data_IF_554091443449
#
_entry.id   IF_554091443449
#
_cell.length_a   1.000
_cell.length_b   1.000
_cell.length_c   1.000
_cell.angle_alpha   90.00
_cell.angle_beta   90.00
_cell.angle_gamma   90.00
#
_symmetry.space_group_name_H-M   'P 1'
#
loop_
_entity.id
_entity.type
_entity.pdbx_description
1 polymer ?
#
# COMPACT_ATOMS: atom_id res chain seq x y z
N UNK A 1 11.22 44.15 8.70
CA UNK A 1 10.04 44.15 7.57
C UNK A 1 9.96 42.60 7.77
N UNK A 2 9.06 41.94 8.73
CA UNK A 2 9.20 40.55 7.97
C UNK A 2 8.17 40.27 6.96
N UNK A 3 8.71 39.39 6.56
CA UNK A 3 8.22 39.09 4.63
C UNK A 3 7.00 37.88 5.28
N UNK A 4 5.83 38.14 5.73
CA UNK A 4 4.79 36.76 6.06
C UNK A 4 4.38 35.77 4.68
N UNK A 5 4.53 36.67 3.62
CA UNK A 5 4.52 35.54 2.16
C UNK A 5 5.87 35.08 1.75
N UNK A 6 6.49 34.87 2.05
CA UNK A 6 7.82 34.68 1.91
C UNK A 6 7.91 33.32 2.48
N UNK A 7 7.75 33.54 4.30
CA UNK A 7 7.41 32.48 5.23
C UNK A 7 6.43 31.77 4.89
N UNK A 8 5.24 32.00 4.60
CA UNK A 8 4.05 30.85 4.38
C UNK A 8 4.37 29.83 3.11
N UNK A 9 5.14 30.66 1.72
CA UNK A 9 5.55 29.90 0.96
C UNK A 9 6.17 28.90 1.44
N UNK A 10 7.63 28.96 1.91
CA UNK A 10 8.44 28.23 2.51
C UNK A 10 7.93 26.76 3.01
N UNK A 11 6.48 27.46 3.81
CA UNK A 11 6.37 26.25 4.73
C UNK A 11 5.42 25.25 3.97
N UNK A 12 4.88 26.01 3.10
CA UNK A 12 3.83 25.39 2.06
C UNK A 12 5.03 24.44 1.13
N UNK A 13 5.94 24.59 0.43
CA UNK A 13 6.94 23.99 0.08
C UNK A 13 7.38 22.47 1.26
N UNK A 14 7.76 23.06 2.33
CA UNK A 14 8.16 22.02 3.48
C UNK A 14 7.14 21.08 3.94
N UNK A 15 5.90 21.73 3.77
CA UNK A 15 4.72 20.97 4.34
C UNK A 15 4.42 19.68 2.89
N UNK A 16 4.49 20.05 1.53
CA UNK A 16 4.63 19.34 0.27
C UNK A 16 5.83 18.20 0.34
N UNK A 17 6.67 18.57 0.56
CA UNK A 17 8.02 17.88 0.88
C UNK A 17 7.73 16.75 2.39
N UNK A 18 7.92 17.10 2.63
CA UNK A 18 7.22 16.02 4.12
C UNK A 18 6.10 15.19 3.63
N UNK A 19 4.62 15.97 2.93
CA UNK A 19 3.98 14.97 2.31
C UNK A 19 4.26 13.92 1.57
N UNK A 20 5.41 13.94 0.80
CA UNK A 20 6.27 12.76 0.04
C UNK A 20 6.19 11.83 0.49
N UNK A 21 5.15 10.92 1.28
CA UNK A 21 5.40 9.84 1.91
C UNK A 21 6.59 8.48 0.49
N UNK A 22 7.60 8.09 1.12
CA UNK A 22 8.16 7.48 0.41
C UNK A 22 7.72 6.29 -0.08
N UNK A 23 7.52 6.29 -1.56
CA UNK A 23 6.90 5.19 -2.10
C UNK A 23 7.44 3.37 -1.50
N UNK A 24 8.45 3.42 -1.05
CA UNK A 24 8.91 2.15 -0.40
C UNK A 24 8.23 1.71 0.94
N UNK A 25 7.73 2.92 1.27
CA UNK A 25 6.60 2.37 2.78
C UNK A 25 5.24 1.78 2.42
N UNK A 26 4.95 1.96 0.92
CA UNK A 26 3.70 1.81 0.09
C UNK A 26 4.17 -0.01 -0.33
N UNK A 27 5.42 -0.56 -0.35
CA UNK A 27 5.39 -1.90 -1.09
C UNK A 27 4.95 -2.85 0.03
N UNK A 28 3.59 -3.22 0.06
CA UNK A 28 3.44 -4.23 0.70
C UNK A 28 3.86 -5.59 0.20
N UNK A 29 4.38 -6.34 1.57
CA UNK A 29 4.77 -8.02 1.69
C UNK A 29 4.08 -9.17 0.93
N UNK A 30 3.00 -8.01 0.20
CA UNK A 30 2.29 -8.94 -0.91
C UNK A 30 2.58 -8.57 -2.18
N UNK A 31 3.17 -7.31 -2.45
CA UNK A 31 3.80 -7.37 -3.79
C UNK A 31 4.30 -7.66 -4.58
N UNK A 32 5.36 -8.87 -3.54
CA UNK A 32 6.21 -9.71 -3.75
C UNK A 32 5.20 -11.01 -4.85
N UNK A 33 4.19 -11.16 -4.24
CA UNK A 33 3.57 -12.14 -4.62
C UNK A 33 1.87 -11.02 -5.66
N UNK A 34 2.04 -10.17 -6.29
CA UNK A 34 0.89 -9.91 -6.76
C UNK A 34 0.64 -10.80 -7.87
N UNK A 35 1.33 -10.91 -8.94
CA UNK A 35 0.77 -12.17 -9.86
C UNK A 35 -0.22 -13.17 -9.42
N UNK A 36 0.42 -14.13 -8.20
CA UNK A 36 -0.29 -15.00 -8.01
C UNK A 36 -1.10 -14.87 -6.66
N UNK A 37 -1.33 -13.59 -6.47
CA UNK A 37 -3.00 -13.33 -5.88
C UNK A 37 -3.69 -12.87 -6.35
N UNK A 38 -3.03 -12.23 -7.88
CA UNK A 38 -4.22 -11.70 -8.95
C UNK A 38 -4.68 -12.79 -9.41
N UNK A 39 -3.96 -14.13 -10.01
CA UNK A 39 -4.05 -15.29 -10.52
C UNK A 39 -5.29 -16.25 -9.31
N UNK A 40 -4.92 -16.22 -7.86
CA UNK A 40 -5.77 -16.99 -7.28
C UNK A 40 -7.31 -16.50 -7.36
N UNK A 41 -7.02 -14.83 -7.65
CA UNK A 41 -8.21 -14.09 -7.56
C UNK A 41 -9.24 -13.94 -8.30
N UNK A 42 -8.19 -14.27 -10.09
CA UNK A 42 -9.19 -14.67 -11.24
C UNK A 42 -9.34 -15.92 -11.63
N UNK A 43 -9.29 -17.08 -10.60
CA UNK A 43 -10.15 -17.87 -10.77
C UNK A 43 -10.82 -18.28 -9.57
N UNK A 44 -11.20 -17.43 -8.92
CA UNK A 44 -12.50 -17.47 -7.62
C UNK A 44 -12.02 -17.47 -6.36
N UNK A 45 -10.69 -17.37 -6.22
CA UNK A 45 -10.21 -17.28 -4.86
C UNK A 45 -11.00 -16.37 -4.16
N UNK A 46 -11.01 -16.34 -2.49
CA UNK A 46 -11.68 -15.53 -1.68
C UNK A 46 -10.66 -15.25 -1.23
N UNK A 47 -10.79 -13.79 -0.33
CA UNK A 47 -9.46 -13.19 0.85
C UNK A 47 -8.59 -14.36 1.39
N UNK A 48 -10.15 -14.96 1.86
CA UNK A 48 -9.08 -16.18 3.06
C UNK A 48 -8.21 -17.06 2.70
N UNK A 49 -8.92 -17.74 1.37
CA UNK A 49 -7.86 -18.84 0.60
C UNK A 49 -6.76 -17.66 0.25
N UNK A 50 -6.28 -16.55 -0.11
CA UNK A 50 -5.35 -16.12 -0.69
C UNK A 50 -4.86 -16.14 0.53
N UNK A 51 -5.16 -15.65 1.93
CA UNK A 51 -4.51 -15.55 3.14
C UNK A 51 -3.77 -16.97 3.59
N UNK A 52 -4.37 -17.86 3.30
CA UNK A 52 -4.06 -19.42 3.67
C UNK A 52 -3.11 -19.92 2.60
N UNK A 53 -3.20 -19.37 1.58
CA UNK A 53 -1.80 -19.71 0.47
C UNK A 53 -0.10 -18.78 1.21
N UNK A 54 -0.98 -17.56 1.40
CA UNK A 54 0.32 -16.59 2.01
C UNK A 54 0.47 -17.23 3.43
N UNK A 55 -0.06 -17.75 3.79
CA UNK A 55 0.88 -18.63 5.33
C UNK A 55 1.59 -19.51 4.87
N UNK A 56 1.17 -20.57 3.95
CA UNK A 56 1.90 -21.51 3.11
C UNK A 56 3.46 -21.39 2.36
N UNK A 57 3.36 -19.88 2.48
CA UNK A 57 4.70 -19.03 1.58
C UNK A 57 5.50 -18.12 2.66
N UNK A 58 5.29 -18.68 4.24
CA UNK A 58 5.61 -17.93 5.10
C UNK A 58 5.27 -16.46 5.30
N UNK A 59 4.69 -16.33 4.81
CA UNK A 59 3.51 -14.78 4.64
C UNK A 59 2.44 -14.77 5.61
N UNK A 60 2.86 -14.42 6.83
CA UNK A 60 1.81 -14.07 7.98
C UNK A 60 1.34 -12.67 7.85
N UNK A 61 -0.46 -12.52 6.89
CA UNK A 61 -0.88 -11.45 7.43
C UNK A 61 -2.52 -11.78 7.98
N UNK A 62 -2.94 -10.70 8.28
CA UNK A 62 -4.36 -10.17 8.59
C UNK A 62 -5.17 -10.14 7.47
N UNK A 63 -6.36 -10.72 7.25
CA UNK A 63 -7.67 -10.80 6.24
C UNK A 63 -7.34 -9.58 5.85
N UNK A 64 -7.43 -8.57 6.54
CA UNK A 64 -7.74 -7.04 6.63
C UNK A 64 -6.50 -6.63 5.68
N UNK A 65 -5.28 -7.37 5.68
CA UNK A 65 -4.20 -6.61 4.95
C UNK A 65 -4.56 -7.03 3.25
N UNK A 66 -5.07 -8.02 3.46
CA UNK A 66 -5.72 -9.21 1.98
C UNK A 66 -6.56 -8.22 1.28
N UNK A 67 -7.55 -8.35 2.20
CA UNK A 67 -8.66 -7.30 1.32
C UNK A 67 -8.58 -6.23 1.24
N UNK A 68 -8.05 -4.62 2.05
CA UNK A 68 -7.54 -4.05 1.25
C UNK A 68 -6.57 -3.84 0.38
N UNK A 69 -5.56 -4.67 0.48
CA UNK A 69 -4.46 -4.92 -0.87
C UNK A 69 -5.31 -5.18 -2.20
N UNK A 70 -6.17 -6.42 -2.02
CA UNK A 70 -7.28 -6.39 -3.06
C UNK A 70 -8.32 -5.50 -4.24
N UNK A 71 -9.08 -4.44 -2.72
CA UNK A 71 -9.41 -3.11 -3.43
C UNK A 71 -8.51 -2.67 -3.56
N UNK A 72 -7.56 -2.38 -3.62
CA UNK A 72 -6.51 -1.32 -4.52
C UNK A 72 -5.87 -1.95 -5.37
N UNK A 73 -5.51 -2.97 -5.22
CA UNK A 73 -4.92 -3.75 -6.76
C UNK A 73 -6.18 -4.47 -7.82
N UNK A 74 -6.91 -5.23 -7.36
CA UNK A 74 -8.03 -5.51 -8.49
C UNK A 74 -9.35 -4.53 -8.38
N UNK A 75 -9.38 -3.58 -8.09
CA UNK A 75 -10.40 -2.64 -8.43
C UNK A 75 -10.20 -1.42 -9.17
#
# INVERSE_FOLDING_TARGET
>A
MFDAERAVRQLQEETRLRRKKPYRRNQSRLDRYRVEILALKHHGASAAEIQRWLRQKRVCVVLTTVTRWLEKNYG
#
